data_IF_430943143024
#
_entry.id   IF_430943143024
#
_cell.length_a   1.000
_cell.length_b   1.000
_cell.length_c   1.000
_cell.angle_alpha   90.00
_cell.angle_beta   90.00
_cell.angle_gamma   90.00
#
_symmetry.space_group_name_H-M   'P 1'
#
loop_
_entity.id
_entity.type
_entity.pdbx_description
1 polymer ?
#
# COMPACT_ATOMS: atom_id res chain seq x y z
N UNK A 1 -8.13 22.92 6.65
CA UNK A 1 -8.79 21.57 5.19
C UNK A 1 -6.88 21.50 5.14
N UNK A 2 -6.55 20.19 5.19
CA UNK A 2 -5.63 19.54 4.37
C UNK A 2 -5.50 19.69 2.80
N UNK A 3 -4.53 20.44 2.41
CA UNK A 3 -4.20 20.45 1.19
C UNK A 3 -2.76 19.45 0.52
N UNK A 4 -1.83 19.13 1.18
CA UNK A 4 -1.30 18.03 0.71
C UNK A 4 -0.92 16.96 2.11
N UNK A 5 -0.70 16.11 1.86
CA UNK A 5 -0.12 15.23 2.33
C UNK A 5 1.18 14.05 2.10
N UNK A 6 2.15 13.44 2.99
CA UNK A 6 3.11 12.82 2.44
C UNK A 6 3.18 11.68 2.92
N UNK A 7 2.74 10.48 2.20
CA UNK A 7 3.02 9.42 3.35
C UNK A 7 4.23 8.33 2.52
N UNK A 8 4.16 6.85 3.44
CA UNK A 8 5.30 5.86 2.64
C UNK A 8 4.01 4.69 2.63
N UNK A 9 4.38 4.00 1.81
CA UNK A 9 3.95 2.66 1.39
C UNK A 9 4.80 1.28 1.95
N UNK A 10 3.74 0.64 2.35
CA UNK A 10 4.81 -0.95 2.99
C UNK A 10 4.16 -1.82 2.87
N UNK A 11 4.94 -3.03 2.52
CA UNK A 11 4.71 -4.07 2.03
C UNK A 11 4.22 -5.08 2.68
N UNK A 12 4.35 -6.42 2.65
CA UNK A 12 3.72 -7.16 3.49
C UNK A 12 5.01 -8.40 3.36
N UNK A 13 6.00 -8.13 2.83
CA UNK A 13 7.42 -8.95 3.10
C UNK A 13 7.57 -9.09 4.65
N UNK A 14 8.10 -9.89 4.96
CA UNK A 14 8.34 -10.47 6.79
C UNK A 14 9.35 -9.63 6.91
N UNK A 15 10.46 -9.37 5.85
CA UNK A 15 11.65 -8.65 6.16
C UNK A 15 11.67 -7.16 5.98
N UNK A 16 10.66 -6.78 5.70
CA UNK A 16 10.25 -5.69 5.46
C UNK A 16 9.22 -4.68 6.28
N UNK A 17 8.31 -5.28 6.61
CA UNK A 17 6.99 -5.03 7.13
C UNK A 17 7.60 -4.50 9.02
N UNK A 18 7.44 -2.89 8.52
CA UNK A 18 7.52 -2.06 9.91
C UNK A 18 6.62 -2.58 11.03
N UNK A 19 5.48 -2.79 10.81
CA UNK A 19 4.32 -3.20 11.55
C UNK A 19 5.11 -4.42 12.18
N UNK A 20 5.30 -5.74 11.57
CA UNK A 20 5.66 -6.63 12.32
C UNK A 20 7.11 -6.42 13.17
N UNK A 21 7.70 -5.31 12.49
CA UNK A 21 9.06 -5.12 13.27
C UNK A 21 9.30 -4.27 14.66
N UNK A 22 8.21 -3.37 14.71
CA UNK A 22 7.51 -2.82 15.91
C UNK A 22 6.86 -3.88 16.77
N UNK A 23 6.58 -4.97 16.72
CA UNK A 23 5.46 -5.84 17.31
C UNK A 23 3.82 -5.71 17.11
N UNK A 24 3.81 -4.52 16.55
CA UNK A 24 2.23 -4.65 15.87
C UNK A 24 1.34 -5.25 15.57
N UNK A 25 1.83 -6.34 14.65
CA UNK A 25 1.05 -7.33 14.52
C UNK A 25 2.44 -8.49 14.65
N UNK A 26 1.79 -9.98 14.09
CA UNK A 26 2.52 -11.12 14.08
C UNK A 26 2.95 -11.55 13.11
N UNK A 27 3.27 -12.93 12.74
CA UNK A 27 3.74 -13.09 11.72
C UNK A 27 2.41 -13.93 11.35
N UNK A 28 1.68 -14.59 12.31
CA UNK A 28 0.34 -14.99 11.92
C UNK A 28 -0.53 -14.15 11.32
N UNK A 29 -0.62 -13.07 11.81
CA UNK A 29 -1.32 -11.83 11.00
C UNK A 29 -1.11 -11.49 10.08
N UNK A 30 0.13 -11.66 9.71
CA UNK A 30 0.54 -11.09 8.34
C UNK A 30 0.02 -12.25 7.23
N UNK A 31 0.46 -13.30 7.59
CA UNK A 31 -0.20 -14.76 7.15
C UNK A 31 -1.88 -14.28 6.33
N UNK A 32 -2.47 -13.97 7.73
CA UNK A 32 -3.87 -14.32 7.32
C UNK A 32 -3.85 -12.95 6.38
N UNK A 33 -3.30 -11.47 6.54
CA UNK A 33 -3.09 -10.36 5.71
C UNK A 33 -3.08 -10.97 3.97
N UNK A 34 -2.15 -11.64 3.73
CA UNK A 34 -1.55 -12.45 2.52
C UNK A 34 -2.83 -12.81 2.07
N UNK A 35 -3.68 -13.87 3.36
CA UNK A 35 -4.52 -15.32 2.53
C UNK A 35 -5.73 -14.00 2.40
N UNK A 36 -6.06 -13.08 2.92
CA UNK A 36 -6.94 -12.11 1.97
C UNK A 36 -6.92 -11.48 0.88
N UNK A 37 -5.27 -11.04 0.73
CA UNK A 37 -5.13 -10.60 -0.99
C UNK A 37 -4.84 -9.36 -0.64
N UNK A 38 -4.09 -8.69 0.75
CA UNK A 38 -3.88 -7.37 1.21
C UNK A 38 -2.19 -7.80 0.81
N UNK A 39 -1.76 -6.65 -0.15
CA UNK A 39 -0.40 -6.42 -0.89
C UNK A 39 0.50 -5.03 -0.01
N UNK A 40 -0.32 -4.52 0.90
CA UNK A 40 0.26 -3.00 1.60
C UNK A 40 -0.41 -2.79 2.28
N UNK A 41 0.67 -1.40 2.58
CA UNK A 41 0.04 -0.67 3.40
C UNK A 41 0.21 0.98 3.19
N UNK A 42 -0.07 1.79 3.49
CA UNK A 42 -0.50 3.30 4.26
C UNK A 42 -1.09 3.88 4.79
N UNK A 43 -0.56 4.58 5.29
CA UNK A 43 -1.19 5.68 6.60
C UNK A 43 -1.82 4.63 7.53
N UNK A 44 -0.83 3.64 8.38
CA UNK A 44 -1.25 2.72 8.86
C UNK A 44 -2.42 1.42 8.34
N UNK A 45 -2.84 1.43 7.01
CA UNK A 45 -4.38 0.83 6.77
C UNK A 45 -4.20 0.08 5.65
N UNK A 46 -4.21 -1.37 5.96
CA UNK A 46 -3.76 -2.47 4.48
C UNK A 46 -4.86 -2.72 3.52
N UNK A 47 -4.15 -2.92 2.00
CA UNK A 47 -5.30 -2.81 0.88
C UNK A 47 -5.16 -3.61 0.21
N UNK A 48 -5.58 -4.11 -0.55
CA UNK A 48 -5.64 -5.26 -1.91
C UNK A 48 -4.77 -4.99 -2.92
N UNK A 49 -4.60 -5.95 -4.05
CA UNK A 49 -4.06 -5.18 -5.09
C UNK A 49 -4.66 -4.62 -5.87
N UNK A 50 -5.78 -3.91 -5.89
CA UNK A 50 -7.09 -2.78 -6.34
C UNK A 50 -7.19 -2.05 -5.79
N UNK A 51 -6.19 -1.83 -4.29
CA UNK A 51 -6.61 -0.86 -3.26
C UNK A 51 -7.46 -0.86 -2.73
N UNK A 52 -8.60 -1.75 -3.07
CA UNK A 52 -9.98 -1.93 -1.79
C UNK A 52 -9.05 -2.69 -0.25
N UNK A 53 -9.84 -1.76 0.20
CA UNK A 53 -9.56 -2.33 2.27
C UNK A 53 -11.22 -3.14 2.57
N UNK A 54 -12.22 -3.17 2.06
CA UNK A 54 -12.96 -4.28 2.43
C UNK A 54 -12.87 -6.23 2.42
N UNK A 55 -13.40 -6.24 4.00
CA UNK A 55 -13.04 -7.58 4.81
C UNK A 55 -11.32 -7.69 4.87
N UNK A 56 -10.81 -6.76 4.98
CA UNK A 56 -9.33 -6.44 5.75
C UNK A 56 -9.75 -6.60 7.32
N UNK A 57 -9.88 -7.13 8.39
CA UNK A 57 -10.76 -7.03 9.67
C UNK A 57 -9.40 -5.92 10.30
N UNK A 58 -8.24 -6.36 10.29
CA UNK A 58 -7.27 -5.62 10.77
C UNK A 58 -7.60 -4.15 10.83
N UNK A 59 -7.64 -3.23 9.78
CA UNK A 59 -7.99 -2.25 9.83
C UNK A 59 -9.13 -1.41 10.84
N UNK A 60 -9.59 -2.45 11.26
CA UNK A 60 -10.50 -1.60 12.50
C UNK A 60 -10.29 -1.59 13.77
N UNK A 61 -8.82 -1.76 14.08
CA UNK A 61 -7.57 -1.60 15.08
C UNK A 61 -7.18 -0.37 14.88
N UNK A 62 -7.11 0.43 13.69
CA UNK A 62 -5.56 1.39 13.43
C UNK A 62 -6.88 2.55 13.97
N UNK A 63 -6.55 3.76 14.67
CA UNK A 63 -7.13 4.81 15.26
C UNK A 63 -6.28 5.91 14.02
N UNK A 64 -6.71 6.61 13.52
CA UNK A 64 -6.10 7.22 12.31
C UNK A 64 -7.07 7.67 11.27
N UNK A 65 -6.62 8.67 9.80
CA UNK A 65 -6.67 8.48 9.04
C UNK A 65 -7.26 7.41 8.41
N UNK A 66 -8.42 7.54 7.67
CA UNK A 66 -9.17 6.42 6.78
C UNK A 66 -8.75 6.97 5.42
N UNK A 67 -8.42 5.54 4.57
CA UNK A 67 -7.78 5.78 3.17
C UNK A 67 -8.91 6.59 2.32
N UNK A 68 -10.15 6.42 2.17
CA UNK A 68 -10.96 7.49 1.81
C UNK A 68 -10.44 8.68 1.96
N UNK A 69 -10.23 9.14 3.16
CA UNK A 69 -9.88 10.60 3.27
C UNK A 69 -8.53 10.89 2.91
N UNK A 70 -7.72 10.05 1.91
CA UNK A 70 -6.58 9.93 1.38
C UNK A 70 -6.84 10.73 0.14
N UNK A 71 -7.91 10.15 -0.54
CA UNK A 71 -8.45 10.23 -1.72
C UNK A 71 -8.89 11.45 -2.07
N UNK A 72 -9.73 12.35 -0.75
CA UNK A 72 -10.17 13.84 -0.48
C UNK A 72 -8.84 14.92 -0.94
N UNK A 73 -7.77 14.71 -0.48
CA UNK A 73 -6.50 15.39 -0.11
C UNK A 73 -6.10 15.62 -1.08
N UNK A 74 -5.99 16.90 -2.30
CA UNK A 74 -6.12 18.03 -3.72
C UNK A 74 -4.50 16.95 -3.75
N UNK A 75 -3.13 16.44 -2.69
CA UNK A 75 -1.91 16.13 -3.55
C UNK A 75 -1.61 15.62 -2.31
N UNK A 76 -1.57 14.09 -2.65
CA UNK A 76 -0.94 13.30 -1.64
C UNK A 76 0.52 13.02 -2.26
N UNK A 77 1.45 12.96 -1.92
CA UNK A 77 3.09 12.37 -2.50
C UNK A 77 3.04 10.82 -1.52
N UNK A 78 3.65 10.22 -2.41
CA UNK A 78 4.24 8.95 -1.48
C UNK A 78 5.42 8.52 -1.90
N UNK A 79 6.25 8.61 -0.78
CA UNK A 79 7.83 8.36 -0.80
C UNK A 79 8.24 6.90 -0.66
N UNK A 80 8.50 5.94 -1.59
CA UNK A 80 8.56 4.21 -1.52
C UNK A 80 9.28 4.02 -2.67
N UNK A 81 10.47 3.20 -2.49
CA UNK A 81 11.35 2.40 -3.41
C UNK A 81 11.91 0.88 -2.70
N UNK A 82 11.87 -0.08 -3.54
CA UNK A 82 12.09 -1.35 -3.37
C UNK A 82 11.45 -1.91 -4.17
N UNK A 83 12.35 -3.56 -4.75
CA UNK A 83 11.44 -4.69 -5.51
C UNK A 83 10.05 -5.16 -5.09
N UNK A 84 10.47 -5.77 -3.16
CA UNK A 84 9.69 -5.90 -2.12
C UNK A 84 8.23 -4.96 -2.41
N UNK A 85 8.25 -3.55 -2.49
CA UNK A 85 7.25 -2.64 -2.71
C UNK A 85 6.22 -2.65 -3.58
N UNK A 86 6.92 -3.41 -4.99
CA UNK A 86 6.01 -2.90 -6.49
C UNK A 86 4.78 -3.64 -6.22
N UNK A 87 4.01 -4.59 -5.77
CA UNK A 87 2.59 -4.94 -5.67
C UNK A 87 1.97 -3.93 -4.70
N UNK A 88 2.35 -3.25 -3.60
CA UNK A 88 1.80 -2.56 -2.89
C UNK A 88 1.69 -1.40 -3.37
N UNK A 89 2.88 -0.60 -3.81
CA UNK A 89 3.32 0.70 -4.59
C UNK A 89 1.57 0.39 -5.57
N UNK A 90 1.68 -0.17 -6.69
CA UNK A 90 0.42 -0.73 -7.74
C UNK A 90 -1.09 -0.60 -6.67
N UNK A 91 -0.83 -1.37 -5.97
CA UNK A 91 -2.11 -1.45 -5.03
C UNK A 91 -2.63 0.22 -5.00
N UNK A 92 -1.75 0.48 -4.07
CA UNK A 92 -2.38 2.12 -3.75
C UNK A 92 -2.72 3.19 -4.99
N UNK A 93 -1.38 2.84 -5.44
CA UNK A 93 -2.47 3.67 -7.25
C UNK A 93 -3.28 3.06 -7.36
N UNK A 94 -4.01 1.73 -7.84
CA UNK A 94 -5.14 1.58 -8.09
C UNK A 94 -5.94 1.78 -7.46
N UNK A 95 -6.03 1.78 -6.38
CA UNK A 95 -6.96 2.52 -5.14
C UNK A 95 -7.16 4.09 -4.91
N UNK A 96 -6.25 5.00 -5.46
CA UNK A 96 -6.32 6.44 -6.17
C UNK A 96 -5.81 7.16 -4.36
N UNK A 97 -5.39 6.32 -3.95
CA UNK A 97 -4.41 6.98 -2.55
C UNK A 97 -3.46 7.73 -2.20
N UNK A 98 -2.84 8.44 -3.28
CA UNK A 98 -1.84 9.10 -4.32
C UNK A 98 -1.72 9.47 -5.46
N UNK A 99 -1.44 10.75 -5.54
CA UNK A 99 -1.20 11.48 -7.70
C UNK A 99 0.09 11.23 -7.75
N UNK A 100 1.13 11.66 -6.13
CA UNK A 100 2.26 11.62 -7.17
C UNK A 100 3.32 10.12 -6.46
N UNK A 101 3.84 9.66 -6.88
CA UNK A 101 5.19 8.47 -6.31
C UNK A 101 6.50 9.30 -6.53
N UNK A 102 6.84 9.66 -5.70
CA UNK A 102 8.84 9.84 -5.60
C UNK A 102 9.36 8.01 -5.13
N UNK A 103 10.38 7.94 -6.17
CA UNK A 103 10.78 6.32 -6.42
C UNK A 103 11.86 6.13 -7.14
N UNK A 104 12.46 5.24 -7.17
CA UNK A 104 13.69 5.12 -8.31
C UNK A 104 13.19 4.65 -9.44
N UNK A 105 14.09 4.41 -10.50
CA UNK A 105 13.89 4.19 -11.62
C UNK A 105 13.47 2.88 -11.89
N UNK A 106 14.60 1.90 -10.75
CA UNK A 106 13.94 0.52 -11.12
C UNK A 106 13.07 -0.38 -10.47
N UNK A 107 12.37 0.47 -8.99
CA UNK A 107 11.42 0.00 -8.80
C UNK A 107 9.92 0.78 -9.62
N UNK A 108 10.49 2.28 -10.41
CA UNK A 108 9.40 2.68 -11.41
C UNK A 108 8.57 1.59 -12.75
N UNK A 109 10.13 1.35 -12.89
CA UNK A 109 10.44 0.18 -14.49
C UNK A 109 9.49 -0.86 -13.56
N UNK A 110 9.75 -1.79 -12.83
CA UNK A 110 9.21 -2.82 -12.08
C UNK A 110 7.52 -2.80 -12.16
N UNK A 111 7.14 -1.03 -11.60
CA UNK A 111 5.76 -0.84 -11.49
C UNK A 111 5.04 -0.93 -12.86
N UNK A 112 5.52 -0.41 -13.75
CA UNK A 112 5.15 -0.46 -14.89
C UNK A 112 4.90 -1.57 -15.75
N UNK A 113 6.24 -2.66 -15.25
CA UNK A 113 6.02 -3.96 -15.95
C UNK A 113 4.56 -4.74 -15.20
N UNK A 114 4.82 -4.74 -14.05
CA UNK A 114 3.65 -5.42 -13.43
C UNK A 114 2.59 -5.11 -13.61
N UNK A 115 2.01 -3.89 -14.01
CA UNK A 115 0.63 -3.26 -14.58
C UNK A 115 0.53 -3.67 -16.14
N UNK A 116 1.55 -3.90 -16.92
CA UNK A 116 1.36 -3.86 -18.00
C UNK A 116 0.80 -5.60 -18.68
N UNK A 117 1.29 -6.37 -17.48
CA UNK A 117 0.79 -7.70 -17.73
C UNK A 117 -0.21 -8.05 -17.14
N UNK A 118 -0.91 -7.24 -15.77
CA UNK A 118 -2.54 -7.18 -15.62
C UNK A 118 -3.38 -6.99 -16.55
N UNK A 119 -3.10 -5.86 -17.48
CA UNK A 119 -3.56 -5.78 -18.93
C UNK A 119 -3.21 -6.39 -19.81
N UNK A 120 -2.45 -6.90 -19.96
CA UNK A 120 -2.55 -8.35 -21.31
C UNK A 120 -2.91 -9.58 -20.86
N UNK A 121 -3.18 -10.13 -19.50
CA UNK A 121 -3.66 -11.12 -19.17
C UNK A 121 -5.66 -11.28 -19.11
N UNK A 122 -5.82 -10.19 -19.38
CA UNK A 122 -7.50 -9.86 -19.95
C UNK A 122 -7.31 -8.86 -21.58
#
# INVERSE_FOLDING_TARGET
TVQLAITGIGSLDEHDSSFLRAGLITRADLAVLRGLGAVGETAGRFFDATGQTAGIEINRRVIGVELEDLRRIPKVIAVARGLTKVPAILGALRGGYLNVLATDNITARAILSLASKAVESH
#
